data_IF_051422022472
#
_entry.id   IF_051422022472
#
_cell.length_a   1.000
_cell.length_b   1.000
_cell.length_c   1.000
_cell.angle_alpha   90.00
_cell.angle_beta   90.00
_cell.angle_gamma   90.00
#
_symmetry.space_group_name_H-M   'P 1'
#
loop_
_entity.id
_entity.type
_entity.pdbx_description
1 polymer ?
#
# COMPACT_ATOMS: atom_id res chain seq x y z
N UNK A 1 35.93 7.72 0.47
CA UNK A 1 35.46 6.34 1.30
C UNK A 1 34.13 6.36 1.15
N UNK A 2 34.07 4.71 0.46
CA UNK A 2 32.50 4.35 0.75
C UNK A 2 32.41 3.61 2.09
N UNK A 3 31.02 3.73 2.66
CA UNK A 3 30.84 3.32 3.83
C UNK A 3 30.87 1.57 3.56
N UNK A 4 30.60 1.34 5.07
CA UNK A 4 30.49 -0.18 5.53
C UNK A 4 28.64 -0.69 5.09
N UNK A 5 28.68 -1.64 4.72
CA UNK A 5 27.59 -1.99 4.11
C UNK A 5 26.41 -2.07 5.19
N UNK A 6 26.60 -2.41 6.65
CA UNK A 6 25.35 -1.95 7.73
C UNK A 6 25.39 -0.56 7.92
N UNK A 7 26.31 0.42 7.44
CA UNK A 7 25.99 2.00 8.03
C UNK A 7 24.32 2.08 7.24
N UNK A 8 23.55 2.40 8.36
CA UNK A 8 22.43 3.40 8.62
C UNK A 8 22.44 4.63 9.05
N UNK A 9 21.15 5.26 8.23
CA UNK A 9 21.16 6.74 8.66
C UNK A 9 19.41 6.57 9.01
N UNK A 10 18.87 7.37 9.86
CA UNK A 10 17.40 7.14 10.34
C UNK A 10 17.10 8.35 9.35
N UNK A 11 15.76 8.09 8.44
CA UNK A 11 14.74 9.13 8.28
C UNK A 11 13.86 8.85 8.83
N UNK A 12 13.62 10.45 9.57
CA UNK A 12 11.79 10.71 9.47
C UNK A 12 10.95 11.39 8.30
N UNK A 13 10.11 10.03 8.63
CA UNK A 13 9.07 9.91 7.24
C UNK A 13 7.26 10.93 8.06
N UNK A 14 7.01 11.66 7.48
CA UNK A 14 5.87 12.56 8.15
C UNK A 14 6.63 14.04 8.73
N UNK A 15 5.50 14.27 9.04
CA UNK A 15 5.90 15.95 9.78
C UNK A 15 5.68 15.96 11.13
N UNK A 16 6.26 14.97 11.83
CA UNK A 16 5.68 14.25 13.52
C UNK A 16 4.83 14.58 14.12
N UNK A 17 3.70 14.32 13.28
CA UNK A 17 2.61 14.01 14.01
C UNK A 17 1.98 12.69 13.73
N UNK A 18 0.54 12.68 14.42
CA UNK A 18 0.34 11.18 14.22
C UNK A 18 0.36 10.65 12.89
N UNK A 19 0.83 9.21 12.84
CA UNK A 19 1.39 8.39 11.56
C UNK A 19 2.55 8.27 11.00
N UNK A 20 3.58 9.79 11.52
CA UNK A 20 4.59 10.04 11.50
C UNK A 20 5.54 8.37 11.65
N UNK A 21 6.62 8.11 10.68
CA UNK A 21 7.53 6.91 11.10
C UNK A 21 8.62 7.62 10.93
N UNK A 22 10.19 6.86 11.69
CA UNK A 22 11.07 6.85 11.82
C UNK A 22 11.86 5.33 11.09
N UNK A 23 12.44 5.61 10.13
CA UNK A 23 12.87 4.28 9.10
C UNK A 23 14.68 4.47 9.50
N UNK A 24 14.86 3.34 9.36
CA UNK A 24 16.46 2.96 8.73
C UNK A 24 16.77 2.99 7.38
N UNK A 25 17.40 4.00 6.93
CA UNK A 25 17.72 4.31 5.16
C UNK A 25 19.23 3.85 5.35
N UNK A 26 19.41 2.58 4.07
CA UNK A 26 20.86 2.09 3.39
C UNK A 26 20.93 2.14 1.94
N UNK A 27 22.07 1.37 1.94
CA UNK A 27 22.52 1.18 0.51
C UNK A 27 23.08 2.61 -0.46
N UNK A 28 21.77 3.58 -0.11
CA UNK A 28 22.67 4.58 -1.00
C UNK A 28 21.65 5.57 -0.31
N UNK A 29 22.49 6.76 -0.64
CA UNK A 29 21.93 8.48 0.43
C UNK A 29 22.31 9.30 -0.80
N UNK A 30 21.26 9.97 -1.33
CA UNK A 30 21.27 10.60 -2.32
C UNK A 30 20.43 11.71 -1.84
N UNK A 31 21.33 13.66 -2.08
CA UNK A 31 20.97 14.45 -2.03
C UNK A 31 20.23 14.97 -2.83
N UNK A 32 18.89 15.20 -2.59
CA UNK A 32 17.53 15.72 -3.22
C UNK A 32 17.79 17.00 -3.08
N UNK A 33 17.51 17.41 -4.01
CA UNK A 33 17.12 19.10 -4.04
C UNK A 33 15.73 19.49 -4.73
N UNK A 34 14.67 19.39 -3.92
CA UNK A 34 13.35 19.74 -4.65
C UNK A 34 12.98 20.75 -5.46
N UNK A 35 12.54 21.00 -7.03
CA UNK A 35 12.10 21.86 -7.34
C UNK A 35 10.69 21.83 -7.40
N UNK A 36 10.24 22.42 -6.30
CA UNK A 36 8.53 22.22 -6.35
C UNK A 36 7.67 21.07 -6.15
N UNK A 37 8.87 19.89 -5.71
CA UNK A 37 8.35 18.94 -4.87
C UNK A 37 8.27 19.14 -3.34
N UNK A 38 7.41 18.77 -2.89
CA UNK A 38 7.02 18.53 -1.59
C UNK A 38 8.08 17.68 -0.61
N UNK A 39 8.23 17.93 0.47
CA UNK A 39 9.19 16.81 1.62
C UNK A 39 8.68 16.22 2.15
N UNK A 40 8.57 14.63 2.06
CA UNK A 40 7.87 13.73 3.01
C UNK A 40 8.38 13.24 3.91
N UNK A 41 9.50 13.68 3.59
CA UNK A 41 10.70 12.56 4.98
C UNK A 41 12.24 13.25 4.22
N UNK A 42 13.06 13.42 5.55
CA UNK A 42 14.25 13.97 5.77
C UNK A 42 15.36 12.66 6.11
N UNK A 43 16.58 12.71 6.02
CA UNK A 43 17.87 12.43 6.77
C UNK A 43 18.01 13.14 8.31
N UNK A 44 18.19 12.44 8.87
CA UNK A 44 18.03 12.71 10.51
C UNK A 44 19.89 12.68 11.06
N UNK A 45 20.49 12.28 9.98
CA UNK A 45 21.73 12.16 10.77
C UNK A 45 22.83 12.50 9.67
N UNK A 46 24.48 12.67 10.32
CA UNK A 46 25.67 12.92 9.32
C UNK A 46 25.29 14.68 8.70
N UNK A 47 26.12 14.44 7.89
CA UNK A 47 26.54 16.01 7.38
C UNK A 47 25.28 16.52 6.24
N UNK A 48 24.21 16.18 6.17
CA UNK A 48 23.10 16.23 5.52
C UNK A 48 21.74 15.35 6.19
N UNK A 49 21.72 15.60 7.41
CA UNK A 49 20.81 15.41 8.59
C UNK A 49 20.00 16.99 7.85
N UNK A 50 18.49 16.79 7.79
CA UNK A 50 17.84 17.74 7.29
C UNK A 50 17.43 17.98 6.35
N UNK A 51 18.15 17.30 5.20
CA UNK A 51 18.02 17.01 3.69
C UNK A 51 16.76 15.68 3.20
N UNK A 52 16.31 16.14 2.45
CA UNK A 52 15.01 15.62 1.64
C UNK A 52 15.14 13.78 1.18
N UNK A 53 14.90 12.90 1.97
CA UNK A 53 15.30 11.71 1.35
C UNK A 53 13.89 11.27 0.51
N UNK A 54 12.91 11.46 0.80
CA UNK A 54 11.50 11.15 0.45
C UNK A 54 10.49 12.21 -0.11
N UNK A 55 10.10 12.84 -1.33
CA UNK A 55 9.72 13.33 -1.95
C UNK A 55 8.13 13.56 -2.74
N UNK A 56 7.45 13.95 -3.02
CA UNK A 56 6.49 13.79 -3.93
C UNK A 56 6.13 15.09 -4.68
N UNK A 57 5.75 15.20 -6.24
CA UNK A 57 5.40 16.45 -7.25
C UNK A 57 4.61 16.04 -7.59
N UNK A 58 3.34 17.14 -7.50
CA UNK A 58 2.04 17.08 -8.40
C UNK A 58 1.97 17.57 -10.13
N UNK A 59 1.76 16.95 -11.11
CA UNK A 59 2.10 17.00 -11.99
C UNK A 59 0.56 16.45 -12.85
N UNK A 60 0.30 17.59 -13.21
CA UNK A 60 -1.40 16.91 -14.57
C UNK A 60 -2.27 16.74 -13.06
N UNK A 61 -3.25 15.71 -13.00
CA UNK A 61 -4.12 15.05 -12.54
C UNK A 61 -3.18 14.00 -11.24
N UNK A 62 -1.94 13.96 -11.52
CA UNK A 62 -1.10 12.77 -10.56
C UNK A 62 -0.39 13.39 -9.59
N UNK A 63 0.61 12.78 -9.38
CA UNK A 63 1.68 12.67 -8.65
C UNK A 63 2.98 11.35 -8.96
N UNK A 64 4.32 12.11 -8.94
CA UNK A 64 5.51 11.58 -9.13
C UNK A 64 5.88 11.47 -7.65
N UNK A 65 6.52 10.39 -6.98
CA UNK A 65 7.19 9.80 -5.27
C UNK A 65 8.21 9.76 -6.02
N UNK A 66 9.40 10.04 -5.34
CA UNK A 66 10.90 9.50 -5.04
C UNK A 66 11.54 9.47 -3.72
N UNK A 67 12.36 8.36 -3.66
CA UNK A 67 12.88 7.88 -2.73
C UNK A 67 14.22 7.91 -3.02
N UNK A 68 14.85 8.95 -2.41
CA UNK A 68 16.45 9.01 -2.25
C UNK A 68 17.27 7.83 -1.99
N UNK A 69 17.23 6.64 -1.13
CA UNK A 69 17.85 5.78 -0.21
C UNK A 69 16.64 4.38 -0.33
N UNK A 70 17.30 3.23 0.45
CA UNK A 70 16.90 1.92 0.73
C UNK A 70 16.22 2.26 2.07
N UNK A 71 15.09 2.06 2.05
CA UNK A 71 14.58 2.27 3.35
C UNK A 71 13.75 1.03 3.46
N UNK A 72 13.84 0.95 5.01
CA UNK A 72 13.42 -0.58 6.37
C UNK A 72 12.19 -0.80 5.70
N UNK A 73 11.45 -2.06 5.58
CA UNK A 73 10.50 -2.37 5.31
C UNK A 73 9.08 -1.27 6.14
N UNK A 74 9.38 -0.84 7.61
CA UNK A 74 8.16 0.55 7.74
C UNK A 74 8.85 1.83 7.05
N UNK A 75 9.41 2.23 6.72
CA UNK A 75 9.38 3.17 5.33
C UNK A 75 8.89 2.77 4.57
N UNK A 76 9.00 1.61 3.80
CA UNK A 76 8.46 1.27 2.60
C UNK A 76 7.15 1.59 2.61
N UNK A 77 6.84 0.24 3.89
CA UNK A 77 5.16 0.22 4.15
C UNK A 77 4.82 1.72 3.83
N UNK A 78 5.14 2.71 4.86
CA UNK A 78 4.43 4.24 4.99
C UNK A 78 4.67 4.67 3.51
N UNK A 79 5.68 4.80 2.76
CA UNK A 79 5.27 5.32 1.41
C UNK A 79 4.10 4.74 0.52
N UNK A 80 4.16 3.68 0.53
CA UNK A 80 3.35 2.54 -0.67
C UNK A 80 1.46 3.29 0.13
N UNK A 81 1.55 3.25 2.10
CA UNK A 81 0.62 3.61 2.36
C UNK A 81 -0.42 4.95 2.00
N UNK A 82 0.36 6.03 1.84
CA UNK A 82 0.57 7.36 1.22
C UNK A 82 -0.30 7.29 0.13
N UNK A 83 0.91 6.38 -0.93
CA UNK A 83 -0.06 6.45 -2.25
C UNK A 83 -1.31 5.91 -2.40
N UNK A 84 -1.32 4.96 -1.43
CA UNK A 84 -2.93 4.14 -1.85
C UNK A 84 -3.68 4.51 -0.90
N UNK A 85 -4.03 5.53 0.10
CA UNK A 85 -4.62 5.91 0.51
C UNK A 85 -5.02 7.47 0.20
N UNK A 86 -4.77 8.03 -0.86
CA UNK A 86 -4.64 9.13 -2.00
C UNK A 86 -6.14 8.80 -2.66
N UNK A 87 -5.44 7.66 -3.25
CA UNK A 87 -6.69 6.86 -4.24
C UNK A 87 -7.44 6.26 -3.61
N UNK A 88 -7.78 5.87 -2.04
CA UNK A 88 -8.69 5.48 -1.40
C UNK A 88 -8.77 4.01 -1.80
N UNK A 89 -7.63 3.39 -1.98
CA UNK A 89 -7.69 1.95 -2.27
C UNK A 89 -6.78 0.93 -0.84
N UNK A 90 -7.96 -0.21 -0.07
CA UNK A 90 -7.88 -0.60 0.55
C UNK A 90 -7.37 -2.40 0.14
N UNK A 91 -6.63 -2.61 0.96
CA UNK A 91 -6.95 -4.18 0.95
C UNK A 91 -8.03 -5.15 1.38
N UNK A 92 -8.08 -6.03 0.58
CA UNK A 92 -9.23 -6.91 0.97
C UNK A 92 -9.29 -6.95 2.85
N UNK A 93 -8.31 -7.08 3.66
CA UNK A 93 -8.56 -7.85 4.93
C UNK A 93 -7.47 -7.18 5.99
N UNK A 94 -7.54 -5.52 5.85
CA UNK A 94 -6.88 -5.01 6.60
C UNK A 94 -6.26 -5.29 8.20
N UNK A 95 -5.27 -5.51 8.53
CA UNK A 95 -4.87 -5.90 9.77
C UNK A 95 -4.24 -7.27 10.00
N UNK A 96 -4.77 -7.93 8.87
CA UNK A 96 -4.21 -9.21 8.40
C UNK A 96 -2.67 -9.28 7.72
N UNK A 97 -2.02 -9.05 8.57
CA UNK A 97 -0.41 -9.08 8.08
C UNK A 97 0.00 -10.18 6.81
N UNK A 98 -0.53 -11.77 7.72
CA UNK A 98 0.34 -12.90 7.12
C UNK A 98 -0.70 -13.61 6.43
N UNK A 99 -1.69 -12.72 6.10
CA UNK A 99 -2.76 -13.05 4.65
C UNK A 99 -2.33 -12.56 3.36
N UNK A 100 -1.38 -13.13 2.89
CA UNK A 100 -1.69 -12.57 1.20
C UNK A 100 -2.87 -13.05 0.72
N UNK A 101 -3.64 -11.95 -0.22
CA UNK A 101 -4.53 -12.06 -1.11
C UNK A 101 -3.86 -11.74 -2.53
N UNK A 102 -4.21 -12.96 -3.66
CA UNK A 102 -4.00 -12.07 -4.54
C UNK A 102 -5.30 -13.09 -5.73
N UNK A 103 -5.68 -12.10 -6.75
CA UNK A 103 -7.04 -12.38 -7.33
C UNK A 103 -6.72 -12.98 -9.36
N UNK A 104 -6.80 -13.56 -9.60
CA UNK A 104 -7.19 -13.67 -11.20
C UNK A 104 -8.42 -13.99 -11.49
N UNK A 105 -8.50 -13.75 -12.79
CA UNK A 105 -9.41 -13.49 -13.78
C UNK A 105 -9.23 -14.68 -14.89
N UNK A 106 -9.82 -15.84 -15.06
CA UNK A 106 -9.68 -16.40 -16.14
C UNK A 106 -10.37 -16.14 -17.67
N UNK A 107 -9.95 -16.40 -18.74
CA UNK A 107 -10.24 -16.20 -20.00
C UNK A 107 -11.80 -15.79 -19.99
N UNK A 108 -12.56 -17.29 -19.53
CA UNK A 108 -14.08 -17.37 -19.51
C UNK A 108 -14.72 -16.12 -18.56
N UNK A 109 -13.89 -14.91 -17.33
CA UNK A 109 -14.61 -14.08 -16.81
C UNK A 109 -14.54 -15.34 -15.34
N UNK A 110 -14.18 -16.28 -15.36
CA UNK A 110 -14.39 -16.84 -14.31
C UNK A 110 -13.25 -16.10 -13.04
N UNK A 111 -13.79 -15.83 -12.00
CA UNK A 111 -12.57 -15.55 -11.09
C UNK A 111 -12.30 -15.86 -9.37
N UNK A 112 -11.14 -15.76 -9.46
CA UNK A 112 -10.64 -16.78 -8.78
C UNK A 112 -9.52 -15.64 -7.46
N UNK A 113 -10.19 -15.81 -6.27
CA UNK A 113 -9.52 -15.46 -5.24
C UNK A 113 -8.63 -16.37 -4.14
N UNK A 114 -7.57 -16.23 -4.38
CA UNK A 114 -5.93 -16.64 -3.60
C UNK A 114 -6.00 -16.21 -1.90
N UNK A 115 -6.60 -17.11 -0.56
CA UNK A 115 -6.01 -16.79 0.33
C UNK A 115 -5.07 -17.60 0.76
N UNK A 116 -3.13 -17.07 1.24
CA UNK A 116 -2.85 -17.53 1.49
C UNK A 116 -1.99 -16.98 2.83
N UNK A 117 -2.18 -18.08 3.55
CA UNK A 117 -1.77 -17.83 5.85
C UNK A 117 -0.49 -18.40 5.68
N UNK A 118 0.50 -17.28 5.56
CA UNK A 118 2.30 -17.88 5.45
C UNK A 118 2.49 -18.03 7.08
N UNK A 119 1.72 -17.90 7.85
CA UNK A 119 1.88 -18.08 9.17
C UNK A 119 1.88 -19.69 9.70
N UNK A 120 2.24 -20.46 10.63
CA UNK A 120 2.47 -21.47 11.20
C UNK A 120 0.94 -21.78 11.85
N UNK A 121 0.15 -21.04 12.19
CA UNK A 121 -0.84 -21.04 12.70
C UNK A 121 -1.96 -21.35 12.13
N UNK A 122 -3.54 -21.76 12.26
CA UNK A 122 -4.62 -21.37 11.53
C UNK A 122 -5.15 -19.98 11.55
N UNK A 123 -5.24 -19.02 10.59
CA UNK A 123 -6.21 -17.74 10.81
C UNK A 123 -7.57 -17.85 10.32
N UNK A 124 -8.00 -16.75 10.81
CA UNK A 124 -9.54 -16.58 10.40
C UNK A 124 -9.52 -15.52 9.61
N UNK A 125 -10.23 -14.93 8.85
CA UNK A 125 -10.14 -13.63 7.66
C UNK A 125 -11.58 -13.75 7.63
N UNK A 126 -12.21 -12.44 7.65
CA UNK A 126 -13.80 -12.41 7.25
C UNK A 126 -13.71 -12.68 5.69
N UNK A 127 -14.88 -13.39 5.35
CA UNK A 127 -14.59 -13.73 3.80
C UNK A 127 -15.34 -12.46 3.01
N UNK A 128 -14.82 -11.51 2.58
CA UNK A 128 -14.71 -10.62 1.39
C UNK A 128 -15.75 -10.80 0.47
N UNK A 129 -15.65 -11.79 0.04
CA UNK A 129 -16.87 -12.41 -1.19
C UNK A 129 -17.17 -13.42 -0.85
N UNK A 130 -18.51 -13.62 -1.32
CA UNK A 130 -19.59 -15.07 -1.57
C UNK A 130 -18.81 -16.00 -2.58
N UNK A 131 -18.53 -16.99 -2.73
CA UNK A 131 -18.38 -18.54 -3.79
C UNK A 131 -18.08 -19.69 -3.02
N UNK A 132 -17.51 -20.39 -4.15
CA UNK A 132 -17.44 -21.70 -3.44
C UNK A 132 -15.56 -21.61 -3.39
N UNK A 133 -15.01 -22.31 -1.99
CA UNK A 133 -14.06 -22.75 -1.65
C UNK A 133 -13.41 -24.01 -2.37
N UNK A 134 -12.97 -24.18 -3.71
CA UNK A 134 -12.30 -25.11 -4.48
C UNK A 134 -11.46 -26.24 -3.78
N UNK A 135 -10.78 -25.99 -2.86
CA UNK A 135 -9.95 -27.13 -1.68
C UNK A 135 -10.98 -28.00 -0.95
N UNK A 136 -12.43 -27.35 -0.64
CA UNK A 136 -13.30 -28.46 0.38
C UNK A 136 -14.23 -28.54 -0.36
N UNK A 137 -15.07 -27.34 -1.48
CA UNK A 137 -15.92 -27.69 -2.08
C UNK A 137 -17.22 -27.21 -1.33
N UNK A 138 -16.97 -26.28 0.18
CA UNK A 138 -17.50 -25.48 0.63
C UNK A 138 -18.09 -24.28 0.13
N UNK A 139 -19.22 -24.06 0.46
CA UNK A 139 -19.92 -22.56 0.08
C UNK A 139 -19.67 -21.68 1.18
N UNK A 140 -18.84 -20.53 0.84
CA UNK A 140 -18.94 -19.25 1.58
C UNK A 140 -19.28 -17.68 1.32
N UNK A 141 -20.08 -17.66 2.30
CA UNK A 141 -20.81 -16.33 1.95
C UNK A 141 -20.10 -14.77 2.32
N UNK A 142 -20.14 -14.22 1.69
CA UNK A 142 -19.32 -12.50 2.24
C UNK A 142 -20.41 -12.60 3.26
N UNK A 143 -19.45 -12.00 4.36
CA UNK A 143 -20.87 -11.76 5.69
C UNK A 143 -19.72 -10.32 5.65
N UNK A 144 -20.33 -9.20 6.18
CA UNK A 144 -19.49 -7.95 6.73
C UNK A 144 -18.54 -8.04 7.92
N UNK A 145 -19.34 -9.08 8.87
CA UNK A 145 -18.75 -9.24 10.01
C UNK A 145 -18.69 -10.87 10.34
N UNK A 146 -18.42 -11.66 9.79
CA UNK A 146 -18.24 -12.87 10.54
C UNK A 146 -16.73 -13.70 9.69
N UNK A 147 -16.62 -14.65 10.10
CA UNK A 147 -14.71 -15.46 10.15
C UNK A 147 -15.12 -16.72 9.67
N UNK A 148 -14.48 -16.55 8.29
CA UNK A 148 -14.02 -17.65 7.56
C UNK A 148 -12.39 -18.48 7.89
N UNK A 149 -11.93 -19.84 8.39
CA UNK A 149 -11.23 -19.95 8.75
C UNK A 149 -10.04 -20.39 7.69
N UNK A 150 -9.10 -19.88 7.27
CA UNK A 150 -7.62 -20.27 6.73
C UNK A 150 -7.03 -21.38 7.63
N UNK A 151 -7.41 -22.37 7.53
CA UNK A 151 -6.12 -23.59 7.51
C UNK A 151 -5.62 -23.90 6.80
N UNK A 152 -4.69 -23.74 6.77
CA UNK A 152 -3.29 -24.40 5.79
C UNK A 152 -3.49 -23.75 4.00
N UNK A 153 -2.79 -24.09 2.86
CA UNK A 153 -2.67 -23.64 2.15
C UNK A 153 -3.46 -23.08 1.00
N UNK A 154 -4.24 -21.92 0.32
CA UNK A 154 -4.86 -21.88 -0.59
C UNK A 154 -6.71 -22.04 -0.51
N UNK A 155 -7.03 -21.18 0.27
CA UNK A 155 -8.73 -21.27 -0.21
C UNK A 155 -8.79 -20.48 -1.18
N UNK A 156 -9.37 -20.88 -2.31
CA UNK A 156 -9.72 -20.49 -3.77
C UNK A 156 -11.53 -20.47 -3.83
N UNK A 157 -11.84 -18.95 -3.38
CA UNK A 157 -13.38 -18.68 -3.63
C UNK A 157 -13.54 -18.31 -5.58
N UNK A 158 -14.53 -18.98 -5.81
CA UNK A 158 -14.75 -19.04 -7.39
C UNK A 158 -16.32 -18.39 -7.05
N UNK A 159 -16.02 -16.69 -7.32
CA UNK A 159 -17.26 -15.80 -7.23
C UNK A 159 -18.04 -15.78 -8.64
N UNK A 160 -19.32 -15.73 -8.96
CA UNK A 160 -20.34 -16.19 -9.81
C UNK A 160 -20.69 -14.74 -10.56
N UNK A 161 -20.50 -13.23 -9.97
CA UNK A 161 -20.96 -12.51 -10.23
C UNK A 161 -19.75 -11.14 -10.04
N UNK A 162 -19.84 -10.22 -10.95
CA UNK A 162 -19.31 -9.05 -10.90
C UNK A 162 -19.51 -8.14 -9.52
N UNK A 163 -18.54 -8.31 -8.73
CA UNK A 163 -18.69 -7.10 -7.35
C UNK A 163 -18.92 -5.56 -8.35
N UNK A 164 -19.21 -4.57 -7.85
CA UNK A 164 -18.90 -3.60 -8.69
C UNK A 164 -17.73 -3.05 -7.80
N UNK A 165 -16.78 -2.74 -8.90
CA UNK A 165 -15.18 -2.56 -8.78
C UNK A 165 -15.55 -0.91 -7.78
N UNK A 166 -14.43 -0.27 -6.36
CA UNK A 166 -15.02 0.61 -6.46
C UNK A 166 -14.57 1.59 -7.77
N UNK A 167 -16.23 2.35 -7.49
CA UNK A 167 -15.94 3.47 -8.48
C UNK A 167 -15.38 4.41 -8.26
N UNK A 168 -14.39 4.79 -8.56
CA UNK A 168 -13.67 6.44 -8.65
C UNK A 168 -14.10 7.41 -9.02
N UNK A 169 -14.84 8.25 -8.28
CA UNK A 169 -15.45 9.51 -8.44
C UNK A 169 -14.90 10.34 -9.91
N UNK A 170 -15.46 10.66 -11.01
CA UNK A 170 -15.16 10.98 -11.86
C UNK A 170 -14.64 12.90 -11.10
N UNK A 171 -13.40 13.21 -11.36
CA UNK A 171 -12.42 14.51 -11.40
C UNK A 171 -13.59 15.29 -11.56
N UNK A 172 -13.83 16.60 -9.95
CA UNK A 172 -14.60 18.04 -10.39
C UNK A 172 -13.62 18.45 -11.78
N UNK A 173 -15.35 19.01 -12.32
CA UNK A 173 -15.33 19.74 -13.23
C UNK A 173 -14.44 21.43 -12.59
N UNK A 174 -13.43 21.78 -14.42
CA UNK A 174 -12.85 22.92 -13.91
C UNK A 174 -13.52 23.99 -13.88
N UNK A 175 -13.75 24.34 -12.47
CA UNK A 175 -14.49 25.83 -11.96
C UNK A 175 -13.85 27.18 -13.00
N UNK A 176 -14.99 27.57 -13.74
CA UNK A 176 -14.81 28.68 -14.55
C UNK A 176 -14.19 29.69 -13.72
N UNK A 177 -13.03 30.55 -13.94
CA UNK A 177 -12.36 31.68 -13.43
C UNK A 177 -13.40 32.71 -13.27
N UNK A 178 -14.24 33.26 -12.57
CA UNK A 178 -14.90 34.24 -12.83
C UNK A 178 -13.55 35.47 -12.44
N UNK A 179 -13.36 36.16 -13.81
CA UNK A 179 -13.01 37.38 -13.78
C UNK A 179 -13.37 38.13 -13.10
N UNK A 180 -13.06 39.24 -12.19
CA UNK A 180 -13.09 40.31 -11.23
C UNK A 180 -12.28 41.23 -11.61
N UNK A 181 -12.64 41.99 -12.61
CA UNK A 181 -11.84 43.33 -12.76
C UNK A 181 -11.26 43.85 -11.77
#
# INVERSE_FOLDING_TARGET
DAREAEFGNPVRLGDGGPGSVESAARLVFELLIPQGADVLGSYGADFYAGTPAVTRHSFGAGHGWYVGTGLDQAGVDWVVRQVLDTHGIAGRHPGLPQLETAARVAPDGTRLLFLLNHSDQPLTAPAAVSGTDLLTGEHVTAVSRSASTATGCGCCARTDRRTPGLRTPPPPSPGTAADRS
#
